data_IF_109767863445
#
_entry.id   IF_109767863445
#
_cell.length_a   1.000
_cell.length_b   1.000
_cell.length_c   1.000
_cell.angle_alpha   90.00
_cell.angle_beta   90.00
_cell.angle_gamma   90.00
#
_symmetry.space_group_name_H-M   'P 1'
#
loop_
_entity.id
_entity.type
_entity.pdbx_description
1 polymer ?
#
# COMPACT_ATOMS: atom_id res chain seq x y z
N UNK A 1 9.33 -7.98 10.99
CA UNK A 1 10.65 -8.40 9.72
C UNK A 1 10.10 -9.94 8.92
N UNK A 2 9.51 -10.70 9.36
CA UNK A 2 9.36 -12.38 8.85
C UNK A 2 8.54 -11.93 7.18
N UNK A 3 7.29 -11.01 7.44
CA UNK A 3 6.87 -10.80 6.15
C UNK A 3 7.21 -10.61 4.80
N UNK A 4 7.96 -9.27 5.36
CA UNK A 4 9.14 -8.93 3.76
C UNK A 4 10.02 -9.74 3.18
N UNK A 5 10.95 -10.53 4.01
CA UNK A 5 11.65 -11.35 4.18
C UNK A 5 11.12 -12.70 2.96
N UNK A 6 10.43 -13.19 3.78
CA UNK A 6 9.31 -14.00 3.19
C UNK A 6 8.39 -13.98 1.64
N UNK A 7 8.65 -12.33 1.45
CA UNK A 7 8.08 -12.38 0.09
C UNK A 7 9.06 -11.72 -0.65
N UNK A 8 10.20 -11.93 -0.90
CA UNK A 8 11.45 -11.79 -1.50
C UNK A 8 12.07 -10.59 -2.16
N UNK A 9 10.99 -9.54 -1.32
CA UNK A 9 11.56 -8.09 -1.59
C UNK A 9 12.84 -7.58 -0.76
N UNK A 10 13.76 -7.27 -1.47
CA UNK A 10 15.43 -6.93 -0.58
C UNK A 10 14.69 -5.79 0.13
N UNK A 11 15.07 -5.83 1.16
CA UNK A 11 14.69 -4.37 2.38
C UNK A 11 15.83 -3.75 2.37
N UNK A 12 17.43 -3.54 1.97
CA UNK A 12 18.70 -3.09 1.27
C UNK A 12 18.35 -1.77 0.28
N UNK A 13 17.56 -1.73 -0.40
CA UNK A 13 17.12 -0.72 -1.33
C UNK A 13 16.05 0.64 -0.75
N UNK A 14 15.60 0.34 0.10
CA UNK A 14 14.89 1.65 0.75
C UNK A 14 13.32 1.54 1.47
N UNK A 15 12.76 2.46 1.79
CA UNK A 15 11.34 2.19 2.74
C UNK A 15 10.37 1.28 1.48
N UNK A 16 10.15 0.40 2.65
CA UNK A 16 8.57 -0.68 2.01
C UNK A 16 7.48 -0.41 2.74
N UNK A 17 6.33 -0.28 2.31
CA UNK A 17 5.30 -0.78 3.29
C UNK A 17 4.56 -1.64 3.15
N UNK A 18 3.82 -2.75 4.25
CA UNK A 18 3.99 -3.69 4.32
C UNK A 18 2.19 -3.35 4.80
N UNK A 19 1.05 -4.58 3.85
CA UNK A 19 -0.12 -5.09 4.42
C UNK A 19 -0.86 -6.34 5.20
N UNK A 20 -1.53 -6.56 5.70
CA UNK A 20 -1.73 -7.84 5.76
C UNK A 20 -3.18 -7.67 6.37
N UNK A 21 -4.19 -8.19 5.66
CA UNK A 21 -5.43 -8.45 5.75
C UNK A 21 -6.03 -10.16 6.49
N UNK A 22 -6.65 -10.19 7.57
CA UNK A 22 -7.28 -11.19 7.80
C UNK A 22 -8.85 -11.29 7.66
N UNK A 23 -10.11 -12.07 7.18
CA UNK A 23 -11.30 -11.33 7.48
C UNK A 23 -11.60 -11.99 8.87
N UNK A 24 -12.64 -11.75 9.28
CA UNK A 24 -13.03 -11.63 11.02
C UNK A 24 -13.84 -13.00 10.57
N UNK A 25 -14.67 -13.38 10.00
CA UNK A 25 -15.22 -14.27 9.82
C UNK A 25 -14.60 -14.92 8.69
N UNK A 26 -14.49 -16.60 9.31
CA UNK A 26 -13.92 -17.52 8.22
C UNK A 26 -14.73 -17.63 6.85
N UNK A 27 -13.87 -17.71 5.55
CA UNK A 27 -15.03 -17.89 4.54
C UNK A 27 -15.26 -19.19 4.04
N UNK A 28 -16.36 -19.25 3.60
CA UNK A 28 -17.19 -20.87 3.45
C UNK A 28 -16.64 -20.94 1.92
N UNK A 29 -16.06 -19.97 1.13
CA UNK A 29 -15.90 -20.25 0.16
C UNK A 29 -14.50 -21.27 -0.12
N UNK A 30 -14.39 -22.04 -0.19
CA UNK A 30 -13.24 -22.98 -0.11
C UNK A 30 -12.51 -23.55 -1.41
N UNK A 31 -13.03 -23.23 -2.62
CA UNK A 31 -12.85 -23.15 -4.12
C UNK A 31 -11.80 -22.63 -4.45
N UNK A 32 -10.40 -22.47 -4.94
CA UNK A 32 -9.72 -21.60 -5.46
C UNK A 32 -10.02 -20.48 -6.00
N UNK A 33 -9.53 -19.27 -6.34
CA UNK A 33 -9.93 -18.15 -7.50
C UNK A 33 -9.40 -18.70 -8.85
N UNK A 34 -10.13 -18.28 -9.58
CA UNK A 34 -10.38 -18.49 -11.51
C UNK A 34 -8.95 -17.97 -11.75
N UNK A 35 -8.46 -18.24 -12.36
CA UNK A 35 -6.94 -17.95 -12.99
C UNK A 35 -7.09 -15.88 -13.87
N UNK A 36 -7.98 -16.64 -14.60
CA UNK A 36 -9.04 -15.33 -14.94
C UNK A 36 -9.31 -13.78 -14.02
N UNK A 37 -9.92 -14.84 -13.20
CA UNK A 37 -10.02 -13.59 -11.99
C UNK A 37 -9.09 -12.83 -11.52
N UNK A 38 -8.23 -13.20 -11.43
CA UNK A 38 -6.39 -13.11 -10.71
C UNK A 38 -5.89 -12.03 -11.85
N UNK A 39 -6.01 -12.60 -12.90
CA UNK A 39 -5.46 -11.20 -14.09
C UNK A 39 -6.43 -10.50 -14.26
N UNK A 40 -7.83 -10.44 -13.65
CA UNK A 40 -8.71 -9.14 -13.78
C UNK A 40 -8.23 -8.16 -12.42
N UNK A 41 -8.04 -8.83 -11.26
CA UNK A 41 -7.33 -8.07 -9.93
C UNK A 41 -6.33 -7.87 -10.01
N UNK A 42 -5.29 -8.15 -11.22
CA UNK A 42 -4.11 -7.58 -11.36
C UNK A 42 -3.68 -6.27 -12.22
N UNK A 43 -5.01 -6.10 -12.92
CA UNK A 43 -4.86 -4.93 -13.94
C UNK A 43 -6.12 -4.26 -13.32
N UNK A 44 -6.99 -4.52 -11.97
CA UNK A 44 -8.36 -3.87 -11.62
C UNK A 44 -7.67 -2.24 -11.72
N UNK A 45 -8.24 -1.24 -11.73
CA UNK A 45 -8.19 0.04 -11.47
C UNK A 45 -8.77 0.24 -10.22
N UNK A 46 -7.87 1.38 -9.73
CA UNK A 46 -8.22 1.94 -8.56
C UNK A 46 -9.71 2.58 -7.98
N UNK A 47 -10.30 2.45 -6.85
CA UNK A 47 -10.99 2.63 -6.34
C UNK A 47 -11.60 4.25 -6.40
N UNK A 48 -12.04 4.63 -7.30
CA UNK A 48 -12.59 5.91 -7.70
C UNK A 48 -13.00 6.86 -6.57
N UNK A 49 -13.54 6.27 -6.05
CA UNK A 49 -14.19 6.97 -4.47
C UNK A 49 -13.23 7.30 -3.62
N UNK A 50 -11.89 6.48 -3.37
CA UNK A 50 -10.76 6.75 -2.58
C UNK A 50 -9.93 7.55 -3.35
N UNK A 51 -9.78 8.46 -4.41
CA UNK A 51 -8.78 9.27 -5.05
C UNK A 51 -9.78 10.83 -5.06
N UNK A 52 -8.91 11.71 -4.49
CA UNK A 52 -9.94 13.30 -4.62
C UNK A 52 -9.33 14.00 -5.76
N UNK A 53 -7.76 13.63 -6.56
CA UNK A 53 -7.64 14.31 -7.74
C UNK A 53 -7.91 13.64 -9.44
N UNK A 54 -7.85 14.18 -10.33
CA UNK A 54 -8.00 13.20 -11.79
C UNK A 54 -7.10 12.93 -12.17
N UNK A 55 -5.89 12.92 -11.82
CA UNK A 55 -4.50 12.21 -11.81
C UNK A 55 -4.48 10.94 -10.60
N UNK A 56 -4.49 10.04 -11.53
CA UNK A 56 -4.79 8.15 -10.29
C UNK A 56 -3.13 8.45 -9.76
N UNK A 57 -2.60 8.01 -8.71
CA UNK A 57 -1.47 7.21 -8.33
C UNK A 57 -0.96 6.35 -9.35
N UNK A 58 0.14 6.28 -9.19
CA UNK A 58 1.03 5.44 -9.34
C UNK A 58 -0.07 4.21 -9.34
N UNK A 59 -0.18 3.19 -10.35
CA UNK A 59 -0.60 1.84 -10.02
C UNK A 59 0.58 0.84 -9.67
N UNK A 60 0.34 -0.15 -8.95
CA UNK A 60 1.29 -1.26 -9.15
C UNK A 60 0.37 -2.08 -9.37
N UNK A 61 0.20 -1.86 -11.02
CA UNK A 61 -0.58 -2.76 -11.77
C UNK A 61 0.93 -3.97 -12.72
N UNK A 62 0.14 -4.24 -13.65
CA UNK A 62 0.84 -5.19 -15.05
C UNK A 62 1.92 -6.31 -13.97
N UNK A 63 1.63 -6.81 -12.99
CA UNK A 63 2.94 -7.81 -12.75
C UNK A 63 3.10 -9.09 -13.39
N UNK A 64 3.24 -9.76 -12.84
CA UNK A 64 3.62 -11.19 -13.42
C UNK A 64 2.72 -12.06 -12.10
N UNK A 65 1.38 -12.71 -12.58
CA UNK A 65 1.11 -13.94 -12.05
C UNK A 65 0.87 -14.94 -11.65
N UNK A 66 1.49 -15.86 -10.28
CA UNK A 66 1.92 -17.41 -10.51
C UNK A 66 0.95 -17.47 -9.25
N UNK A 67 1.20 -19.06 -9.70
CA UNK A 67 0.32 -19.76 -8.73
C UNK A 67 1.22 -20.40 -7.99
N UNK A 68 1.06 -20.15 -6.59
CA UNK A 68 1.29 -20.85 -5.62
C UNK A 68 0.31 -22.40 -4.81
N UNK A 69 1.18 -22.45 -3.68
CA UNK A 69 0.58 -23.55 -2.71
C UNK A 69 -0.53 -22.86 -1.96
N UNK A 70 -1.74 -22.94 -1.99
CA UNK A 70 -3.14 -22.24 -1.32
C UNK A 70 -3.25 -20.73 -1.95
N UNK A 71 -2.07 -19.98 -2.74
CA UNK A 71 -2.28 -18.50 -3.22
C UNK A 71 -2.24 -17.92 -4.53
N UNK A 72 -2.27 -17.11 -4.75
CA UNK A 72 -2.03 -16.41 -5.78
C UNK A 72 -1.02 -15.34 -5.58
N UNK A 73 0.18 -15.30 -6.17
CA UNK A 73 1.31 -14.06 -6.31
C UNK A 73 1.06 -13.48 -7.48
N UNK A 74 0.67 -11.66 -7.30
CA UNK A 74 1.32 -10.81 -8.51
C UNK A 74 2.17 -10.48 -7.77
N UNK A 75 3.08 -10.07 -8.77
CA UNK A 75 4.39 -9.14 -8.37
C UNK A 75 4.88 -8.82 -9.49
N UNK A 76 5.69 -7.34 -9.06
CA UNK A 76 6.61 -6.52 -10.60
C UNK A 76 7.61 -7.38 -11.22
N UNK A 77 8.29 -6.94 -12.15
CA UNK A 77 9.47 -7.67 -12.43
C UNK A 77 10.83 -7.25 -11.56
N UNK A 78 11.37 -7.88 -11.65
CA UNK A 78 12.45 -7.84 -10.52
C UNK A 78 13.58 -6.67 -10.97
N UNK A 79 13.30 -6.05 -12.28
CA UNK A 79 14.01 -4.94 -12.89
C UNK A 79 13.47 -4.25 -12.33
N UNK A 80 12.15 -3.88 -12.37
CA UNK A 80 11.13 -3.20 -11.62
C UNK A 80 11.46 -2.15 -10.67
N UNK A 81 11.59 -0.47 -10.77
CA UNK A 81 12.21 0.08 -9.72
C UNK A 81 10.87 0.03 -8.56
N UNK A 82 9.77 0.11 -9.21
CA UNK A 82 8.26 -0.02 -8.38
C UNK A 82 7.69 -1.04 -8.26
N UNK A 83 8.62 -1.91 -7.19
CA UNK A 83 8.69 -3.31 -6.81
C UNK A 83 7.33 -3.24 -6.05
N UNK A 84 6.43 -4.17 -6.19
CA UNK A 84 5.59 -4.93 -5.26
C UNK A 84 5.85 -6.23 -5.36
N UNK A 85 4.35 -6.85 -4.45
CA UNK A 85 4.15 -8.41 -4.55
C UNK A 85 2.70 -8.45 -3.55
N UNK A 86 1.79 -9.12 -4.11
CA UNK A 86 0.08 -9.00 -3.68
C UNK A 86 -0.02 -10.80 -3.48
N UNK A 87 -0.13 -10.84 -2.33
CA UNK A 87 -0.71 -12.41 -2.27
C UNK A 87 -1.71 -12.72 -1.81
N UNK A 88 -2.35 -13.52 -2.46
CA UNK A 88 -4.53 -13.95 -2.40
C UNK A 88 -5.00 -14.93 -2.37
N UNK A 89 -4.60 -15.18 -0.73
CA UNK A 89 -4.74 -16.42 0.13
C UNK A 89 -6.02 -17.23 -0.45
N UNK A 90 -6.10 -18.95 -0.56
CA UNK A 90 -7.71 -19.22 -0.59
C UNK A 90 -8.40 -19.16 0.61
N UNK A 91 -8.29 -18.89 1.66
CA UNK A 91 -8.38 -18.22 2.86
C UNK A 91 -9.13 -17.00 2.95
N UNK A 92 -9.15 -16.48 1.53
CA UNK A 92 -9.26 -14.99 1.92
C UNK A 92 -8.26 -14.14 2.71
N UNK A 93 -7.41 -14.54 2.97
CA UNK A 93 -6.23 -13.62 3.61
C UNK A 93 -5.28 -13.11 2.32
N UNK A 94 -5.30 -12.01 2.56
CA UNK A 94 -4.46 -10.96 1.38
C UNK A 94 -3.23 -10.31 2.25
N UNK A 95 -1.71 -10.52 1.58
CA UNK A 95 -1.12 -9.52 2.06
C UNK A 95 -0.39 -9.09 0.78
N UNK A 96 0.18 -7.58 0.83
CA UNK A 96 0.84 -6.94 0.11
C UNK A 96 2.33 -6.23 0.42
N UNK A 97 3.15 -6.05 -0.34
CA UNK A 97 3.90 -4.89 0.20
C UNK A 97 4.51 -3.93 -0.82
N UNK A 98 4.76 -2.66 -0.67
CA UNK A 98 5.08 -2.31 -1.74
C UNK A 98 6.44 -1.30 -1.57
N UNK A 99 7.69 -0.83 -2.57
CA UNK A 99 8.22 -0.16 -1.84
C UNK A 99 8.59 1.09 -2.37
N UNK A 100 8.50 2.14 -1.41
CA UNK A 100 8.34 3.94 -1.54
C UNK A 100 9.52 4.88 -1.39
N UNK A 101 10.90 3.53 -1.13
CA UNK A 101 12.08 4.34 -0.89
C UNK A 101 12.73 4.32 -2.60
N UNK A 102 13.73 5.23 -2.85
CA UNK A 102 14.95 5.27 -3.35
C UNK A 102 14.07 4.61 -5.05
N UNK A 103 12.41 5.89 -5.76
CA UNK A 103 11.95 4.69 -7.20
C UNK A 103 12.74 5.47 -7.74
N UNK A 104 13.07 6.80 -8.05
CA UNK A 104 13.28 7.51 -8.83
C UNK A 104 15.18 8.19 -8.31
N UNK A 105 15.85 8.16 -9.61
CA UNK A 105 17.40 8.12 -9.23
C UNK A 105 18.28 9.51 -10.35
N UNK A 106 17.05 10.40 -11.43
CA UNK A 106 17.45 11.41 -11.65
C UNK A 106 17.17 12.55 -11.04
N UNK A 107 18.36 13.30 -10.73
CA UNK A 107 18.28 14.99 -10.07
C UNK A 107 17.66 15.57 -10.39
N UNK A 108 16.69 15.44 -11.55
CA UNK A 108 15.98 16.74 -12.01
C UNK A 108 14.72 16.60 -11.20
N UNK A 109 14.59 15.46 -10.73
CA UNK A 109 13.49 15.03 -9.84
C UNK A 109 13.50 15.34 -8.30
N UNK A 110 14.54 15.97 -7.77
CA UNK A 110 14.99 16.62 -6.74
C UNK A 110 13.96 16.72 -5.85
N UNK A 111 13.43 17.91 -6.11
CA UNK A 111 12.03 18.70 -5.57
C UNK A 111 10.62 17.78 -5.90
N UNK A 112 10.61 16.65 -6.44
CA UNK A 112 9.39 16.07 -6.28
C UNK A 112 9.63 14.95 -5.82
N UNK A 113 10.84 14.83 -5.31
CA UNK A 113 10.97 13.04 -4.98
C UNK A 113 12.54 13.12 -4.31
N UNK A 114 12.36 12.17 -3.17
CA UNK A 114 13.54 12.32 -2.41
C UNK A 114 14.90 11.86 -2.68
N UNK A 115 15.44 12.21 -3.92
CA UNK A 115 16.66 11.25 -5.01
C UNK A 115 17.83 11.03 -3.89
N UNK A 116 18.55 10.15 -3.79
CA UNK A 116 19.78 9.56 -3.03
C UNK A 116 19.43 9.14 -1.80
N UNK A 117 18.42 9.26 -1.09
CA UNK A 117 17.84 8.87 0.33
C UNK A 117 16.87 7.87 0.22
N UNK A 118 17.87 6.73 -0.19
CA UNK A 118 16.96 5.22 0.48
C UNK A 118 16.18 5.07 1.82
N UNK A 119 16.17 5.63 2.80
CA UNK A 119 15.42 5.25 3.89
C UNK A 119 14.83 6.79 4.26
N UNK A 120 14.33 7.52 2.92
CA UNK A 120 13.43 8.58 2.74
C UNK A 120 11.60 7.99 1.86
N UNK A 121 10.46 8.51 2.17
CA UNK A 121 9.23 7.79 1.09
C UNK A 121 8.48 9.29 1.24
N UNK A 122 7.97 9.28 0.32
CA UNK A 122 6.45 10.35 0.74
C UNK A 122 5.41 9.78 0.77
N UNK A 123 4.47 10.97 1.53
CA UNK A 123 3.58 10.44 2.55
C UNK A 123 2.17 10.26 1.06
N UNK A 124 2.27 10.77 0.16
CA UNK A 124 1.26 10.66 -1.29
C UNK A 124 1.62 9.05 -1.47
N UNK A 125 2.99 8.13 -1.78
CA UNK A 125 2.71 7.39 -2.06
C UNK A 125 3.16 5.85 -0.87
N UNK A 126 2.61 6.24 0.28
CA UNK A 126 2.03 6.01 1.66
C UNK A 126 0.28 5.65 0.96
N UNK A 127 0.03 7.19 0.74
CA UNK A 127 -1.57 7.01 0.09
C UNK A 127 -2.16 6.08 -0.93
N UNK A 128 -1.27 6.00 -2.07
CA UNK A 128 -0.96 5.52 -2.94
C UNK A 128 -1.31 4.30 -2.69
N UNK A 129 -0.23 3.35 -1.86
CA UNK A 129 -0.29 2.21 -1.04
C UNK A 129 -1.51 1.68 -0.66
N UNK A 130 -1.92 2.48 -0.01
CA UNK A 130 -3.13 2.23 1.06
C UNK A 130 -4.67 1.87 -0.21
N UNK A 131 -4.62 2.82 -1.17
CA UNK A 131 -5.73 2.75 -2.13
C UNK A 131 -5.44 1.64 -2.91
N UNK A 132 -4.49 1.16 -3.54
CA UNK A 132 -3.91 0.33 -4.33
C UNK A 132 -4.04 -1.22 -3.66
N UNK A 133 -3.61 -1.38 -2.41
CA UNK A 133 -4.15 -1.97 -0.93
C UNK A 133 -5.73 -2.83 -0.87
N UNK A 134 -6.52 -1.45 -0.73
CA UNK A 134 -7.79 -1.48 -0.60
C UNK A 134 -8.86 -2.26 -1.97
N UNK A 135 -8.16 -1.42 -3.20
CA UNK A 135 -8.47 -2.07 -4.45
C UNK A 135 -8.73 -3.46 -5.05
N UNK A 136 -7.31 -4.14 -4.16
CA UNK A 136 -6.74 -5.53 -4.18
C UNK A 136 -7.50 -6.30 -2.67
N UNK A 137 -7.68 -5.91 -2.14
CA UNK A 137 -8.78 -6.62 -0.74
C UNK A 137 -9.92 -6.27 -1.43
N UNK A 138 -10.38 -5.32 -1.91
CA UNK A 138 -12.59 -5.16 -2.44
C UNK A 138 -12.37 -6.46 -3.10
N UNK A 139 -11.31 -6.34 -4.23
CA UNK A 139 -11.78 -7.14 -5.31
C UNK A 139 -11.57 -8.73 -5.06
N UNK A 140 -10.54 -9.37 -3.82
CA UNK A 140 -10.55 -10.24 -3.72
C UNK A 140 -11.52 -10.55 -2.36
N UNK A 141 -11.86 -9.83 -1.64
CA UNK A 141 -13.38 -9.88 -0.97
C UNK A 141 -14.51 -10.35 -2.12
N UNK A 142 -14.74 -9.83 -2.53
CA UNK A 142 -16.18 -9.83 -4.13
C UNK A 142 -15.77 -11.14 -4.53
N UNK A 143 -14.39 -11.98 -4.95
CA UNK A 143 -14.33 -12.87 -5.73
C UNK A 143 -14.39 -14.57 -4.11
N UNK A 144 -14.06 -13.83 -3.16
CA UNK A 144 -13.83 -15.07 -2.01
C UNK A 144 -15.12 -15.26 -1.34
N UNK A 145 -16.23 -13.84 -1.43
CA UNK A 145 -18.01 -13.74 -0.73
C UNK A 145 -17.24 -13.48 0.70
N UNK A 146 -16.52 -12.85 0.88
CA UNK A 146 -16.31 -12.55 2.70
C UNK A 146 -17.40 -12.15 3.04
N UNK A 147 -17.74 -11.75 4.28
CA UNK A 147 -18.58 -11.42 4.99
C UNK A 147 -18.03 -10.53 6.37
N UNK A 148 -18.79 -9.93 6.77
CA UNK A 148 -18.53 -9.48 8.62
C UNK A 148 -16.76 -8.22 8.43
N UNK A 149 -15.70 -8.10 6.98
CA UNK A 149 -14.84 -7.29 6.65
C UNK A 149 -13.61 -8.14 7.12
N UNK A 150 -12.28 -7.37 7.63
CA UNK A 150 -10.97 -7.27 7.76
C UNK A 150 -10.80 -6.67 8.51
N UNK A 151 -10.03 -7.54 9.68
CA UNK A 151 -8.84 -7.17 10.55
C UNK A 151 -7.57 -6.45 9.82
N UNK A 152 -6.91 -5.68 9.75
CA UNK A 152 -5.89 -5.27 8.42
C UNK A 152 -4.55 -4.44 9.59
N UNK A 153 -3.76 -4.68 9.49
CA UNK A 153 -2.67 -4.20 9.65
C UNK A 153 -1.19 -4.22 8.74
N UNK A 154 -0.82 -2.98 9.35
CA UNK A 154 -0.38 -2.05 8.02
C UNK A 154 1.32 -1.70 8.82
N UNK A 155 2.42 -1.31 8.21
CA UNK A 155 3.50 -0.96 8.62
C UNK A 155 4.45 -0.69 7.66
N UNK A 156 5.66 0.01 8.04
CA UNK A 156 6.71 0.56 7.15
C UNK A 156 8.03 -0.33 7.90
N UNK A 157 8.88 -0.51 6.83
CA UNK A 157 9.92 -0.74 6.81
C UNK A 157 11.03 -0.09 6.35
N UNK A 158 11.92 0.21 6.81
CA UNK A 158 13.39 1.03 6.04
C UNK A 158 14.68 0.33 5.95
N UNK A 159 15.27 1.06 5.64
CA UNK A 159 17.01 0.20 5.77
C UNK A 159 17.32 0.53 7.02
N UNK A 160 17.95 -0.74 7.49
CA UNK A 160 18.66 -1.05 8.83
C UNK A 160 19.35 -0.20 9.44
N UNK A 161 19.06 0.75 10.25
CA UNK A 161 19.66 1.30 11.41
C UNK A 161 20.44 2.77 10.94
N UNK A 162 19.13 2.95 9.74
CA UNK A 162 18.84 4.60 9.36
C UNK A 162 17.17 5.08 9.37
N UNK A 163 16.57 6.09 10.07
CA UNK A 163 15.53 6.47 10.50
C UNK A 163 14.61 6.63 8.99
N UNK A 164 13.22 6.21 9.72
CA UNK A 164 12.57 6.78 8.36
C UNK A 164 12.16 7.99 8.36
N UNK A 165 12.06 8.80 7.39
CA UNK A 165 11.67 10.09 6.86
C UNK A 165 10.49 10.02 6.09
N UNK A 166 9.41 10.51 6.25
CA UNK A 166 8.44 10.57 5.22
C UNK A 166 8.09 12.17 4.85
N UNK A 167 8.11 12.22 3.60
CA UNK A 167 8.31 13.20 3.20
C UNK A 167 7.47 14.11 3.07
N UNK A 168 6.34 14.99 3.74
CA UNK A 168 5.16 15.62 3.18
C UNK A 168 5.32 16.49 1.21
N UNK A 169 3.95 16.60 1.17
CA UNK A 169 4.62 17.50 -0.10
C UNK A 169 3.52 18.53 0.13
N UNK A 170 3.97 19.85 -0.57
CA UNK A 170 3.47 20.83 -0.69
C UNK A 170 2.59 21.33 -1.85
N UNK A 171 0.85 21.48 -2.06
CA UNK A 171 -0.14 21.59 -2.48
C UNK A 171 -0.10 21.21 -3.99
N UNK A 172 -0.55 21.64 -5.10
CA UNK A 172 -1.25 21.45 -6.36
C UNK A 172 0.00 20.55 -7.40
N UNK A 173 1.52 21.49 -7.16
CA UNK A 173 2.76 21.16 -7.50
C UNK A 173 3.97 20.31 -6.90
N UNK A 174 3.05 19.21 -5.84
CA UNK A 174 3.72 18.19 -5.15
C UNK A 174 4.82 17.84 -5.05
N UNK A 175 5.72 19.81 -4.99
CA UNK A 175 6.86 19.98 -4.22
C UNK A 175 7.55 19.13 -2.91
N UNK A 176 8.09 18.38 -2.77
CA UNK A 176 8.54 18.10 -1.20
C UNK A 176 8.81 19.16 -0.43
N UNK A 177 8.49 19.01 0.97
CA UNK A 177 8.58 19.91 1.76
C UNK A 177 10.16 19.64 2.50
N UNK A 178 10.82 20.64 3.06
CA UNK A 178 12.33 20.82 3.71
C UNK A 178 12.32 19.46 4.46
N UNK A 179 13.11 18.69 5.15
CA UNK A 179 13.65 17.45 5.58
C UNK A 179 12.83 17.89 7.13
N UNK A 180 13.46 19.15 7.77
CA UNK A 180 13.04 19.68 9.02
C UNK A 180 11.79 19.64 9.32
N UNK A 181 10.54 19.24 8.18
CA UNK A 181 8.76 19.31 8.51
C UNK A 181 9.03 17.66 8.66
N UNK A 182 10.25 16.93 8.75
CA UNK A 182 9.79 15.36 8.75
C UNK A 182 10.19 15.10 10.08
N UNK A 183 9.44 13.97 11.35
CA UNK A 183 9.67 13.35 12.50
C UNK A 183 10.55 12.37 12.07
N UNK A 184 11.83 12.39 12.27
CA UNK A 184 12.64 10.68 12.20
C UNK A 184 12.14 9.71 12.66
N UNK A 185 11.73 8.59 12.27
CA UNK A 185 11.10 7.35 12.90
C UNK A 185 12.13 6.25 12.61
N UNK A 186 12.48 6.06 13.96
CA UNK A 186 13.75 5.02 14.54
C UNK A 186 13.36 4.07 14.51
N UNK A 187 11.82 3.64 14.64
CA UNK A 187 10.98 2.21 15.02
C UNK A 187 9.41 2.25 15.11
N UNK A 188 8.87 2.18 13.72
CA UNK A 188 7.73 2.18 13.16
C UNK A 188 6.67 1.52 14.11
N UNK A 189 5.77 2.13 14.75
CA UNK A 189 4.87 1.28 14.95
C UNK A 189 3.61 0.80 14.40
N UNK A 190 3.36 -0.41 14.22
CA UNK A 190 2.11 -1.24 13.05
C UNK A 190 0.99 -0.33 13.40
N UNK A 191 0.29 -0.22 12.63
CA UNK A 191 -1.29 0.66 12.69
C UNK A 191 -1.97 -0.84 11.97
N UNK A 192 -3.19 -0.69 13.23
CA UNK A 192 -4.07 -1.78 12.85
C UNK A 192 -5.22 -0.94 13.04
N UNK A 193 -6.27 -1.89 11.81
CA UNK A 193 -7.62 -1.27 11.45
C UNK A 193 -8.50 -2.51 11.14
N UNK A 194 -9.92 -2.22 11.90
CA UNK A 194 -11.10 -3.17 11.36
C UNK A 194 -11.89 -2.31 10.47
N UNK A 195 -11.92 -3.11 9.32
CA UNK A 195 -12.85 -1.96 8.26
C UNK A 195 -13.60 -3.28 7.11
N UNK A 196 -14.51 -2.81 6.50
CA UNK A 196 -15.51 -4.13 5.45
C UNK A 196 -15.46 -3.24 4.15
N UNK A 197 -14.20 -3.62 2.79
CA UNK A 197 -13.84 -3.16 1.88
C UNK A 197 -15.32 -3.43 0.73
N UNK A 198 -15.98 -3.99 1.53
CA UNK A 198 -17.38 -4.13 0.29
C UNK A 198 -18.39 -3.39 1.04
N UNK A 199 -18.01 -2.59 1.68
CA UNK A 199 -18.85 -1.65 2.75
C UNK A 199 -19.49 0.05 1.36
N UNK A 200 -20.42 0.40 2.02
CA UNK A 200 -20.59 1.67 1.12
C UNK A 200 -19.60 2.43 0.98
N UNK A 201 -19.30 3.10 -0.28
CA UNK A 201 -18.24 4.38 0.17
C UNK A 201 -18.26 5.25 1.02
N UNK A 202 -19.56 6.09 1.34
CA UNK A 202 -19.25 6.91 2.88
C UNK A 202 -19.44 5.91 4.06
N UNK A 203 -19.25 4.88 4.17
CA UNK A 203 -18.85 4.12 5.44
C UNK A 203 -17.80 3.42 5.57
N UNK A 204 -16.63 3.52 4.34
CA UNK A 204 -15.61 2.60 4.28
C UNK A 204 -14.59 3.82 3.61
N UNK A 205 -15.40 5.03 3.28
CA UNK A 205 -13.89 6.20 2.91
C UNK A 205 -13.46 6.81 4.44
N UNK A 206 -14.19 7.00 5.68
CA UNK A 206 -13.58 7.52 6.60
C UNK A 206 -12.39 6.66 7.47
N UNK A 207 -12.83 5.07 7.79
CA UNK A 207 -12.37 4.22 8.30
C UNK A 207 -10.64 4.05 7.48
N UNK A 208 -10.74 4.39 6.09
CA UNK A 208 -9.47 3.92 4.86
C UNK A 208 -8.55 5.44 5.49
N UNK A 209 -9.24 6.25 5.52
CA UNK A 209 -8.58 7.76 5.45
C UNK A 209 -7.63 7.51 6.90
N UNK A 210 -8.89 7.26 8.03
CA UNK A 210 -7.83 7.21 9.02
C UNK A 210 -7.03 6.20 9.14
N UNK A 211 -6.89 4.50 8.56
CA UNK A 211 -5.74 4.06 8.23
C UNK A 211 -4.31 4.97 7.59
N UNK A 212 -4.48 5.66 6.83
CA UNK A 212 -3.44 6.32 6.10
C UNK A 212 -2.96 7.64 7.21
N UNK A 213 -3.96 8.38 7.50
CA UNK A 213 -3.06 9.18 8.65
C UNK A 213 -2.59 8.45 9.80
N UNK A 214 -2.94 7.76 10.48
CA UNK A 214 -2.08 6.52 10.97
C UNK A 214 -0.60 6.35 10.59
N UNK A 215 -0.43 5.82 9.31
CA UNK A 215 0.55 5.56 9.01
C UNK A 215 1.56 7.12 8.64
N UNK A 216 0.69 7.88 7.98
CA UNK A 216 1.98 9.30 7.86
C UNK A 216 1.92 9.95 9.08
N UNK A 217 0.99 10.21 9.67
CA UNK A 217 1.09 10.93 11.11
C UNK A 217 2.49 10.81 11.51
N UNK A 218 2.81 9.82 12.02
CA UNK A 218 4.41 8.86 12.29
C UNK A 218 5.38 9.91 12.34
N UNK A 219 5.80 10.05 10.65
CA UNK A 219 6.49 10.98 10.47
C UNK A 219 6.26 12.60 9.91
N UNK A 220 4.90 13.00 11.54
CA UNK A 220 4.69 14.52 11.20
C UNK A 220 4.01 14.99 10.32
N UNK A 221 3.37 13.61 9.03
CA UNK A 221 2.58 14.66 8.39
C UNK A 221 1.59 14.27 8.69
N UNK A 222 0.52 15.61 9.05
CA UNK A 222 -1.18 15.58 9.20
C UNK A 222 -1.51 15.70 8.66
N UNK A 223 -1.50 15.60 6.87
CA UNK A 223 -3.50 15.83 5.97
C UNK A 223 -2.59 14.53 4.93
N UNK A 224 -3.68 14.33 4.00
CA UNK A 224 -3.68 13.61 3.00
C UNK A 224 -3.85 14.74 1.80
N UNK A 225 -3.06 14.13 0.48
CA UNK A 225 -2.93 14.85 -0.52
C UNK A 225 -3.59 14.31 -1.53
N UNK A 226 -3.86 12.64 -1.63
CA UNK A 226 -4.64 12.30 -2.35
C UNK A 226 -5.54 11.45 -2.55
N UNK A 227 -5.88 10.97 -1.29
CA UNK A 227 -6.81 10.30 -0.57
C UNK A 227 -8.03 11.76 -0.97
N UNK A 228 -9.46 11.09 -1.17
CA UNK A 228 -11.07 11.12 -1.33
C UNK A 228 -10.74 12.02 0.56
N UNK A 229 -11.24 13.42 0.77
CA UNK A 229 -11.60 13.90 2.08
C UNK A 229 -13.02 13.12 2.48
N UNK A 230 -13.12 12.74 3.97
CA UNK A 230 -14.97 12.44 4.02
C UNK A 230 -15.02 14.41 4.54
N UNK A 231 -16.36 14.28 3.86
CA UNK A 231 -17.15 15.75 4.55
C UNK A 231 -17.50 15.92 5.77
#
# INVERSE_FOLDING_TARGET
MSAIASQGLAAEDGVFIAFAALPLEPTTHLSPPRESKIYQLASRQPIPELIFKENPPLTWNNGQVRKGMRQWIIRSYPTDRYQFRKCLQDDATVTTAYRLGNLIDQEEYKPYYPVGFPNHCRSKDIETAVIDFMTTLQGHAEERQVNGGYRIRAGLIGVENLPIIIRGTEGNQNLLLPEEFAEPIMRFQPVTAELDPLAAPPDMLPQVNDLARDLINQGGVQYLTIMAKTK
#
